data_IF_963825446025
#
_entry.id   IF_963825446025
#
_cell.length_a   1.000
_cell.length_b   1.000
_cell.length_c   1.000
_cell.angle_alpha   90.00
_cell.angle_beta   90.00
_cell.angle_gamma   90.00
#
_symmetry.space_group_name_H-M   'P 1'
#
loop_
_entity.id
_entity.type
_entity.pdbx_description
1 polymer ?
#
# COMPACT_ATOMS: atom_id res chain seq x y z
N UNK A 1 35.91 -25.74 -15.48
CA UNK A 1 34.92 -24.96 -16.27
C UNK A 1 33.23 -25.16 -15.92
N UNK A 2 32.53 -24.42 -15.57
CA UNK A 2 31.69 -23.81 -14.38
C UNK A 2 29.95 -24.64 -14.97
N UNK A 3 29.55 -24.89 -14.17
CA UNK A 3 27.99 -24.52 -14.28
C UNK A 3 27.32 -25.32 -12.93
N UNK A 4 27.29 -24.09 -12.13
CA UNK A 4 26.22 -24.01 -10.79
C UNK A 4 25.13 -23.98 -11.12
N UNK A 5 23.72 -24.89 -10.61
CA UNK A 5 22.04 -24.60 -11.03
C UNK A 5 21.96 -23.13 -10.56
N UNK A 6 21.31 -22.66 -11.60
CA UNK A 6 20.75 -21.24 -10.66
C UNK A 6 19.44 -21.53 -9.98
N UNK A 7 19.76 -20.96 -8.53
CA UNK A 7 18.64 -21.85 -7.83
C UNK A 7 17.62 -20.39 -8.12
N UNK A 8 16.73 -20.56 -9.38
CA UNK A 8 15.45 -19.82 -9.30
C UNK A 8 14.64 -19.94 -8.34
N UNK A 9 15.23 -19.92 -7.01
CA UNK A 9 14.10 -19.32 -5.59
C UNK A 9 13.69 -18.02 -5.96
N UNK A 10 12.98 -17.39 -6.36
CA UNK A 10 12.01 -16.35 -5.78
C UNK A 10 11.85 -16.76 -4.87
N UNK A 11 12.10 -16.44 -3.80
CA UNK A 11 11.10 -16.39 -2.54
C UNK A 11 9.74 -15.83 -2.68
N UNK A 12 8.92 -16.55 -2.62
CA UNK A 12 7.98 -15.77 -2.76
C UNK A 12 7.50 -15.75 -1.92
N UNK A 13 7.17 -14.76 -1.00
CA UNK A 13 6.61 -13.77 -0.25
C UNK A 13 5.71 -14.66 1.26
N UNK A 14 6.18 -14.97 1.72
CA UNK A 14 5.51 -15.28 3.63
C UNK A 14 4.30 -15.14 3.30
N UNK A 15 3.74 -16.71 3.16
CA UNK A 15 2.25 -16.42 3.69
C UNK A 15 1.70 -16.93 4.94
N UNK A 16 1.62 -15.74 5.43
CA UNK A 16 0.93 -16.66 7.07
C UNK A 16 0.41 -14.99 7.81
N UNK A 17 -0.74 -14.71 7.23
CA UNK A 17 -2.19 -14.18 8.31
C UNK A 17 -1.44 -13.08 8.79
N UNK A 18 -2.54 -12.27 9.22
CA UNK A 18 -4.01 -11.80 8.56
C UNK A 18 -3.71 -10.63 7.20
N UNK A 19 -4.93 -10.76 6.61
CA UNK A 19 -5.33 -9.57 5.17
C UNK A 19 -5.07 -8.36 5.61
N UNK A 20 -4.19 -7.66 4.77
CA UNK A 20 -4.41 -6.32 4.56
C UNK A 20 -3.82 -5.33 5.22
N UNK A 21 -3.57 -5.31 6.49
CA UNK A 21 -2.64 -3.95 7.16
C UNK A 21 -1.00 -3.78 6.96
N UNK A 22 -0.70 -4.93 6.91
CA UNK A 22 0.52 -4.55 6.81
C UNK A 22 1.36 -4.31 5.06
N UNK A 23 0.19 -4.67 3.98
CA UNK A 23 0.12 -4.54 3.09
C UNK A 23 0.27 -3.12 2.60
N UNK A 24 -1.39 -2.49 3.25
CA UNK A 24 -1.59 -1.32 3.19
C UNK A 24 -0.04 -0.23 3.89
N UNK A 25 0.05 -0.67 5.05
CA UNK A 25 1.88 -0.26 5.28
C UNK A 25 2.54 -0.22 4.26
N UNK A 26 3.32 -1.39 3.98
CA UNK A 26 4.39 -1.07 2.72
C UNK A 26 3.80 -0.70 1.70
N UNK A 27 2.39 -1.02 0.96
CA UNK A 27 2.25 -0.04 -0.07
C UNK A 27 2.50 2.04 0.56
N UNK A 28 2.40 2.06 1.67
CA UNK A 28 2.40 3.53 2.35
C UNK A 28 3.80 3.66 2.27
N UNK A 29 4.66 3.02 2.56
CA UNK A 29 6.28 3.36 2.72
C UNK A 29 6.44 3.17 1.36
N UNK A 30 6.45 2.48 0.45
CA UNK A 30 6.34 2.33 -0.83
C UNK A 30 6.63 3.99 -1.38
N UNK A 31 4.82 4.81 -0.93
CA UNK A 31 4.58 5.73 -1.80
C UNK A 31 5.19 7.00 -1.21
N UNK A 32 6.26 6.66 0.38
CA UNK A 32 7.73 7.75 0.40
C UNK A 32 8.64 7.60 -0.13
N UNK A 33 9.03 5.97 -0.43
CA UNK A 33 10.52 6.07 -1.10
C UNK A 33 10.27 6.23 -2.86
N UNK A 34 8.76 6.42 -3.71
CA UNK A 34 8.61 6.42 -4.58
C UNK A 34 7.87 7.78 -5.19
N UNK A 35 8.68 9.07 -5.40
CA UNK A 35 7.59 9.79 -5.40
C UNK A 35 6.55 9.82 -6.45
N UNK A 36 7.16 8.79 -7.54
CA UNK A 36 5.75 9.04 -8.88
C UNK A 36 4.63 8.24 -8.70
N UNK A 37 4.70 7.50 -7.59
CA UNK A 37 3.69 6.48 -6.60
C UNK A 37 2.98 7.43 -5.64
N UNK A 38 3.73 8.52 -4.80
CA UNK A 38 3.45 8.97 -3.86
C UNK A 38 2.58 10.61 -4.78
N UNK A 39 3.12 10.96 -5.87
CA UNK A 39 2.02 11.83 -6.57
C UNK A 39 0.98 11.04 -7.34
N UNK A 40 0.53 10.29 -7.44
CA UNK A 40 -0.67 9.29 -7.88
C UNK A 40 -1.01 9.07 -6.44
N UNK A 41 -0.87 8.49 -5.21
CA UNK A 41 -1.45 8.31 -4.55
C UNK A 41 -2.21 10.50 -3.73
N UNK A 42 -1.31 10.93 -3.21
CA UNK A 42 -2.18 12.51 -3.48
C UNK A 42 -3.00 12.91 -4.58
N UNK A 43 -3.11 12.51 -5.89
CA UNK A 43 -4.05 12.49 -6.65
C UNK A 43 -5.00 11.76 -6.68
N UNK A 44 -5.11 10.49 -5.84
CA UNK A 44 -6.24 9.93 -5.60
C UNK A 44 -7.27 10.81 -4.75
N UNK A 45 -8.24 11.07 -4.91
CA UNK A 45 -9.38 11.28 -4.16
C UNK A 45 -10.39 11.25 -3.87
N UNK A 46 -10.31 9.25 -4.00
CA UNK A 46 -11.67 8.61 -3.51
C UNK A 46 -10.80 7.06 -3.34
N UNK A 47 -11.11 6.95 -1.58
CA UNK A 47 -10.68 5.25 -1.34
C UNK A 47 -10.45 4.38 -2.10
N UNK A 48 -11.31 4.21 -3.25
CA UNK A 48 -11.32 3.21 -4.18
C UNK A 48 -9.88 3.58 -5.14
N UNK A 49 -9.88 4.50 -5.50
CA UNK A 49 -9.00 5.19 -6.58
C UNK A 49 -7.57 4.28 -5.96
N UNK A 50 -7.03 4.76 -4.71
CA UNK A 50 -6.13 4.50 -3.67
C UNK A 50 -6.20 2.77 -3.57
N UNK A 51 -7.02 2.36 -3.26
CA UNK A 51 -7.42 0.57 -3.79
C UNK A 51 -6.82 0.24 -4.96
N UNK A 52 -7.43 0.25 -6.10
CA UNK A 52 -6.81 0.22 -7.46
C UNK A 52 -5.36 0.38 -7.76
N UNK A 53 -4.95 1.83 -7.24
CA UNK A 53 -3.11 1.89 -7.51
C UNK A 53 -2.42 1.12 -6.35
N UNK A 54 -3.03 0.42 -5.19
CA UNK A 54 -2.71 -0.60 -4.08
C UNK A 54 -2.61 -2.01 -5.26
N UNK A 55 -3.72 -2.47 -5.71
CA UNK A 55 -3.87 -3.31 -6.12
C UNK A 55 -3.15 -3.69 -8.03
N UNK A 56 -2.90 -2.40 -8.51
CA UNK A 56 -2.00 -2.28 -9.76
C UNK A 56 -0.35 -2.46 -9.30
N UNK A 57 -0.23 -1.97 -8.42
CA UNK A 57 1.08 -2.45 -7.67
C UNK A 57 1.44 -3.94 -7.02
N UNK A 58 0.30 -4.56 -6.82
CA UNK A 58 0.23 -6.12 -6.44
C UNK A 58 -0.24 -5.93 -4.58
N UNK A 59 -0.48 -4.62 -4.35
CA UNK A 59 -0.51 -4.27 -2.98
C UNK A 59 -2.13 -4.83 -2.30
N UNK A 60 -2.09 -5.51 -1.24
CA UNK A 60 -4.11 -6.08 -1.28
C UNK A 60 -4.59 -5.02 0.00
N UNK A 61 -5.21 -3.39 -0.56
CA UNK A 61 -5.94 -2.50 0.38
C UNK A 61 -7.27 -2.87 0.58
N UNK A 62 -7.84 -3.40 1.56
CA UNK A 62 -8.99 -3.59 2.59
C UNK A 62 -9.69 -2.16 2.80
N UNK A 63 -10.34 -1.60 2.03
CA UNK A 63 -11.57 -0.17 2.14
C UNK A 63 -11.79 -0.30 4.08
N UNK A 64 -12.44 -1.16 4.49
CA UNK A 64 -12.57 -1.25 6.02
C UNK A 64 -11.45 -1.12 6.96
N UNK A 65 -10.22 -1.48 6.70
CA UNK A 65 -9.10 -1.04 7.27
C UNK A 65 -8.90 0.03 7.59
N UNK A 66 -9.28 1.18 6.61
CA UNK A 66 -8.71 2.43 6.51
C UNK A 66 -9.71 3.07 7.50
N UNK A 67 -10.31 2.45 7.71
CA UNK A 67 -11.64 2.93 8.45
C UNK A 67 -11.54 2.91 9.90
N UNK A 68 -12.05 4.15 10.77
CA UNK A 68 -12.20 4.09 11.98
C UNK A 68 -12.89 2.61 12.43
N UNK A 69 -12.57 1.99 13.61
CA UNK A 69 -11.78 2.19 14.78
C UNK A 69 -10.04 1.74 14.77
N UNK A 70 -10.06 1.78 13.02
CA UNK A 70 -8.16 1.11 12.90
C UNK A 70 -7.74 2.40 12.87
N UNK A 71 -6.34 2.33 12.81
CA UNK A 71 -5.75 3.17 13.00
C UNK A 71 -4.94 4.05 11.69
N UNK A 72 -4.98 5.16 11.27
CA UNK A 72 -4.33 5.64 10.07
C UNK A 72 -2.81 4.59 9.63
N UNK A 73 -2.62 3.82 8.69
CA UNK A 73 -1.84 3.42 7.99
C UNK A 73 -1.19 4.72 7.09
N UNK A 74 -1.72 6.16 6.49
CA UNK A 74 -1.20 6.63 5.78
C UNK A 74 -1.09 8.16 6.72
N UNK A 75 -0.59 8.92 5.96
CA UNK A 75 -0.41 9.75 6.60
C UNK A 75 -1.02 11.28 5.52
N UNK A 76 -1.29 12.28 6.34
CA UNK A 76 -1.95 13.39 5.52
C UNK A 76 -0.99 14.29 4.60
N UNK A 77 0.32 13.94 4.52
CA UNK A 77 1.34 13.83 4.05
C UNK A 77 1.41 13.51 2.42
N UNK A 78 1.04 12.21 2.46
CA UNK A 78 1.03 11.32 1.61
C UNK A 78 -0.28 11.52 0.65
N UNK A 79 -1.64 11.88 1.29
CA UNK A 79 -2.95 11.49 1.05
C UNK A 79 -3.31 13.07 0.64
N UNK A 80 -4.38 13.07 -0.55
CA UNK A 80 -5.04 14.07 -0.55
C UNK A 80 -5.83 15.14 0.34
N UNK A 81 -5.72 16.52 0.72
CA UNK A 81 -6.17 16.92 1.48
C UNK A 81 -7.85 16.58 1.90
N UNK A 82 -8.67 16.19 0.66
CA UNK A 82 -9.47 15.54 0.82
C UNK A 82 -9.67 14.31 1.47
N UNK A 83 -9.12 13.23 0.83
CA UNK A 83 -8.94 11.81 1.59
C UNK A 83 -8.52 11.83 2.89
N UNK A 84 -7.03 12.43 3.39
CA UNK A 84 -6.73 12.83 4.66
C UNK A 84 -8.12 12.85 5.39
N UNK A 85 -8.47 14.00 5.05
CA UNK A 85 -10.06 14.54 5.72
C UNK A 85 -11.44 13.53 5.98
N UNK A 86 -11.14 12.21 5.07
CA UNK A 86 -12.17 11.23 4.57
C UNK A 86 -11.60 10.10 5.48
N UNK A 87 -10.19 9.73 6.24
CA UNK A 87 -9.59 8.90 6.60
C UNK A 87 -9.22 9.17 7.85
N UNK A 88 -8.43 10.22 8.13
CA UNK A 88 -7.92 10.84 9.25
C UNK A 88 -8.92 11.23 10.24
N UNK A 89 -9.96 11.83 9.89
CA UNK A 89 -11.34 12.65 11.12
C UNK A 89 -12.08 11.86 10.89
N UNK A 90 -11.39 10.64 11.67
CA UNK A 90 -12.29 10.12 12.68
C UNK A 90 -12.87 10.67 14.42
#
# INVERSE_FOLDING_TARGET
>A
MPRQPFGAGSSHRNRENPMSIKEIQAFSNQALNDPALGEKLKACEKVRDVIALGKEHGYSIIEDLLYPPNEPQFSEAQLSPKMAKALLRA
#
